data_IF_289207332629
#
_entry.id   IF_289207332629
#
_cell.length_a   1.000
_cell.length_b   1.000
_cell.length_c   1.000
_cell.angle_alpha   90.00
_cell.angle_beta   90.00
_cell.angle_gamma   90.00
#
_symmetry.space_group_name_H-M   'P 1'
#
loop_
_entity.id
_entity.type
_entity.pdbx_description
1 polymer ?
#
# COMPACT_ATOMS: atom_id res chain seq x y z
N UNK A 1 -32.99 -6.11 9.88
CA UNK A 1 -31.38 -7.14 10.26
C UNK A 1 -31.13 -7.49 8.92
N UNK A 2 -29.87 -6.99 8.61
CA UNK A 2 -29.56 -7.57 7.38
C UNK A 2 -28.67 -8.88 7.99
N UNK A 3 -28.99 -10.17 7.42
CA UNK A 3 -28.47 -12.01 7.32
C UNK A 3 -26.79 -11.59 6.75
N UNK A 4 -26.33 -11.91 7.37
CA UNK A 4 -24.64 -11.56 7.00
C UNK A 4 -24.09 -12.90 7.22
N UNK A 5 -23.14 -13.53 6.12
CA UNK A 5 -22.31 -14.27 6.75
C UNK A 5 -20.53 -13.98 6.33
N UNK A 6 -19.73 -13.98 7.47
CA UNK A 6 -18.56 -13.80 7.97
C UNK A 6 -17.52 -14.83 7.65
N UNK A 7 -17.18 -14.41 6.78
CA UNK A 7 -15.90 -15.82 6.68
C UNK A 7 -14.50 -15.24 6.69
N UNK A 8 -13.84 -16.23 7.23
CA UNK A 8 -12.48 -16.28 7.50
C UNK A 8 -10.94 -16.99 7.31
N UNK A 9 -10.10 -16.65 6.22
CA UNK A 9 -9.25 -17.46 5.92
C UNK A 9 -7.94 -17.03 6.27
N UNK A 10 -7.25 -18.23 6.84
CA UNK A 10 -5.91 -17.80 7.33
C UNK A 10 -4.61 -18.54 6.42
N UNK A 11 -3.79 -17.69 6.27
CA UNK A 11 -2.42 -18.17 5.55
C UNK A 11 -2.48 -18.37 4.18
N UNK A 12 -3.84 -17.77 3.74
CA UNK A 12 -3.93 -18.06 2.35
C UNK A 12 -2.70 -17.77 1.30
N UNK A 13 -2.91 -18.18 0.16
CA UNK A 13 -1.74 -18.45 -0.95
C UNK A 13 -1.97 -17.87 -2.34
N UNK A 14 -1.56 -16.85 -2.78
CA UNK A 14 -1.99 -16.74 -4.38
C UNK A 14 -0.43 -16.89 -5.19
N UNK A 15 -0.76 -17.99 -6.12
CA UNK A 15 -0.11 -18.21 -7.16
C UNK A 15 -0.33 -17.69 -8.81
N UNK A 16 0.67 -17.33 -8.83
CA UNK A 16 0.53 -16.93 -10.46
C UNK A 16 1.54 -16.56 -11.02
N UNK A 17 1.61 -17.84 -11.83
CA UNK A 17 2.63 -18.21 -12.67
C UNK A 17 4.13 -18.90 -11.67
N UNK A 18 5.14 -18.23 -11.83
CA UNK A 18 6.22 -18.35 -11.15
C UNK A 18 6.67 -17.28 -9.21
N UNK A 19 5.30 -16.53 -9.22
CA UNK A 19 5.23 -15.81 -8.42
C UNK A 19 3.52 -16.51 -7.55
N UNK A 20 4.02 -16.07 -5.95
CA UNK A 20 3.53 -16.02 -4.69
C UNK A 20 3.61 -15.20 -3.84
N UNK A 21 2.04 -15.04 -3.33
CA UNK A 21 1.83 -13.87 -2.40
C UNK A 21 1.26 -14.87 -1.09
N UNK A 22 1.58 -14.34 0.08
CA UNK A 22 1.21 -15.87 0.95
C UNK A 22 0.88 -14.34 2.25
N UNK A 23 -0.42 -13.88 1.74
CA UNK A 23 -1.25 -13.30 3.42
C UNK A 23 -1.38 -14.26 4.45
N UNK A 24 -1.59 -13.01 5.28
CA UNK A 24 -1.69 -13.43 6.64
C UNK A 24 -3.49 -14.07 7.06
N UNK A 25 -4.10 -13.18 6.81
CA UNK A 25 -5.93 -13.32 6.72
C UNK A 25 -6.24 -12.61 5.66
N UNK A 26 -7.64 -12.95 5.00
CA UNK A 26 -8.88 -12.12 4.53
C UNK A 26 -9.98 -12.54 5.33
N UNK A 27 -10.94 -11.98 5.38
CA UNK A 27 -11.78 -11.71 6.04
C UNK A 27 -12.74 -11.35 5.07
N UNK A 28 -14.09 -11.73 4.83
CA UNK A 28 -14.77 -11.18 4.15
C UNK A 28 -16.76 -11.18 4.70
N UNK A 29 -17.13 -10.15 4.09
CA UNK A 29 -18.94 -10.18 5.04
C UNK A 29 -19.61 -10.14 3.40
N UNK A 30 -20.13 -11.03 3.68
CA UNK A 30 -21.30 -11.59 2.55
C UNK A 30 -22.51 -11.34 2.97
N UNK A 31 -23.54 -10.41 2.29
CA UNK A 31 -25.16 -10.42 2.18
C UNK A 31 -25.67 -11.53 1.77
N UNK A 32 -26.51 -12.24 2.41
CA UNK A 32 -26.80 -13.60 2.43
C UNK A 32 -28.30 -13.29 1.72
N UNK A 33 -28.68 -12.09 1.96
CA UNK A 33 -30.14 -11.55 1.24
C UNK A 33 -29.85 -10.93 -0.65
N UNK A 34 -28.40 -10.65 -0.84
CA UNK A 34 -27.97 -10.53 -2.07
C UNK A 34 -27.38 -12.19 -2.37
N UNK A 35 -27.17 -12.88 -1.70
CA UNK A 35 -26.88 -14.05 -2.50
C UNK A 35 -27.95 -14.86 -2.89
N UNK A 36 -29.19 -14.95 -1.94
CA UNK A 36 -30.32 -15.46 -2.60
C UNK A 36 -30.90 -14.94 -3.57
N UNK A 37 -30.91 -13.65 -3.62
CA UNK A 37 -31.71 -12.82 -4.84
C UNK A 37 -30.56 -12.81 -6.23
N UNK A 38 -29.46 -13.63 -6.18
CA UNK A 38 -28.73 -13.80 -7.78
C UNK A 38 -27.77 -12.10 -7.62
N UNK A 39 -27.47 -11.03 -6.62
CA UNK A 39 -26.95 -10.43 -6.34
C UNK A 39 -25.20 -10.56 -6.00
N UNK A 40 -25.04 -9.36 -6.43
CA UNK A 40 -23.41 -8.78 -5.48
C UNK A 40 -23.35 -9.07 -4.46
N UNK A 41 -23.09 -10.11 -3.74
CA UNK A 41 -23.33 -9.98 -2.36
C UNK A 41 -21.95 -9.81 -1.22
N UNK A 42 -20.59 -9.65 -1.66
CA UNK A 42 -19.87 -9.06 -1.29
C UNK A 42 -19.74 -7.73 -0.64
N UNK A 43 -20.36 -7.81 0.66
CA UNK A 43 -20.24 -6.28 1.25
C UNK A 43 -18.82 -5.67 1.55
N UNK A 44 -17.93 -6.09 2.42
CA UNK A 44 -16.57 -6.14 2.72
C UNK A 44 -15.67 -7.19 2.33
N UNK A 45 -14.58 -6.50 2.41
CA UNK A 45 -13.60 -7.60 2.36
C UNK A 45 -11.75 -6.96 2.90
N UNK A 46 -11.52 -7.17 4.20
CA UNK A 46 -10.33 -7.27 4.73
C UNK A 46 -9.05 -8.16 4.14
N UNK A 47 -7.92 -7.31 4.32
CA UNK A 47 -7.07 -8.23 3.63
C UNK A 47 -5.78 -7.88 4.49
N UNK A 48 -4.90 -8.87 5.28
CA UNK A 48 -3.84 -8.55 5.99
C UNK A 48 -2.61 -9.73 5.56
N UNK A 49 -1.40 -9.19 5.04
CA UNK A 49 -0.30 -8.95 4.94
C UNK A 49 0.56 -9.73 5.48
N UNK A 50 1.48 -11.07 5.57
CA UNK A 50 2.84 -11.04 6.21
C UNK A 50 3.95 -9.84 5.80
N UNK A 51 4.69 -10.18 5.86
CA UNK A 51 6.04 -9.58 5.18
C UNK A 51 6.42 -9.87 3.93
N UNK A 52 5.94 -8.93 2.93
CA UNK A 52 6.24 -9.18 1.86
C UNK A 52 7.35 -8.63 1.06
N UNK A 53 8.28 -8.91 0.07
CA UNK A 53 8.97 -7.99 -0.34
C UNK A 53 8.74 -7.26 -1.49
N UNK A 54 8.63 -6.25 -1.27
CA UNK A 54 7.64 -4.82 -2.46
C UNK A 54 8.32 -4.68 -3.61
N UNK A 55 9.41 -5.47 -4.18
CA UNK A 55 9.59 -5.64 -5.40
C UNK A 55 9.06 -7.04 -5.63
N UNK A 56 9.21 -7.80 -5.25
CA UNK A 56 8.01 -9.14 -5.66
C UNK A 56 6.80 -8.74 -5.91
N UNK A 57 6.24 -7.98 -4.62
CA UNK A 57 4.53 -7.18 -4.78
C UNK A 57 4.35 -6.76 -5.94
N UNK A 58 4.86 -5.86 -5.91
CA UNK A 58 5.14 -5.13 -7.25
C UNK A 58 5.05 -5.73 -8.55
N UNK A 59 6.15 -6.41 -8.99
CA UNK A 59 6.28 -7.48 -9.98
C UNK A 59 4.86 -9.07 -10.08
N UNK A 60 4.25 -9.02 -9.15
CA UNK A 60 3.14 -9.65 -9.33
C UNK A 60 1.50 -8.64 -9.60
N UNK A 61 1.86 -7.34 -9.09
CA UNK A 61 0.58 -6.81 -9.14
C UNK A 61 0.51 -6.25 -11.10
N UNK A 62 1.49 -6.22 -11.53
CA UNK A 62 1.92 -5.53 -13.20
C UNK A 62 1.41 -6.98 -13.93
N UNK A 63 1.62 -8.33 -13.12
CA UNK A 63 0.97 -9.30 -14.13
C UNK A 63 -0.62 -9.22 -14.45
N UNK A 64 -1.15 -8.41 -13.52
CA UNK A 64 -2.83 -8.17 -13.60
C UNK A 64 -3.01 -6.39 -14.45
N UNK A 65 -2.04 -5.56 -14.00
CA UNK A 65 -2.26 -4.53 -14.22
C UNK A 65 -0.99 -3.69 -14.22
N UNK A 66 -0.63 -4.02 -15.52
CA UNK A 66 0.92 -3.22 -16.22
C UNK A 66 0.73 -1.58 -16.88
N UNK A 67 0.88 -0.95 -15.87
CA UNK A 67 0.70 0.47 -15.92
C UNK A 67 2.39 1.14 -15.85
N UNK A 68 2.73 2.24 -16.55
CA UNK A 68 3.99 2.71 -16.29
C UNK A 68 4.36 3.02 -15.20
N UNK A 69 4.06 3.19 -14.14
CA UNK A 69 4.30 4.05 -12.63
C UNK A 69 4.73 2.83 -11.70
N UNK A 70 4.16 1.29 -12.14
CA UNK A 70 4.59 0.39 -11.15
C UNK A 70 5.88 -0.54 -12.25
N UNK A 71 6.10 -0.31 -13.26
CA UNK A 71 7.30 -0.72 -14.16
C UNK A 71 8.68 0.51 -13.46
N UNK A 72 8.17 1.63 -13.43
CA UNK A 72 9.07 2.79 -12.71
C UNK A 72 9.81 2.31 -11.19
N UNK A 73 8.09 1.57 -10.52
CA UNK A 73 8.63 1.57 -8.85
C UNK A 73 9.62 0.13 -9.14
N UNK A 74 9.25 -1.26 -10.13
CA UNK A 74 10.06 -2.20 -9.79
C UNK A 74 11.51 -1.88 -10.42
N UNK A 75 11.93 -0.44 -11.08
CA UNK A 75 13.29 -0.44 -11.53
C UNK A 75 13.99 0.29 -10.04
N UNK A 76 13.30 0.92 -9.39
CA UNK A 76 13.79 2.10 -8.99
C UNK A 76 13.75 1.06 -7.51
N UNK A 77 12.95 0.76 -6.87
CA UNK A 77 12.86 -0.20 -5.74
C UNK A 77 14.23 -1.53 -5.61
N UNK A 78 15.05 -1.41 -5.21
CA UNK A 78 15.94 -2.23 -4.94
C UNK A 78 15.64 -3.57 -3.73
N UNK A 79 14.99 -3.31 -2.63
CA UNK A 79 15.08 -4.49 -1.24
C UNK A 79 13.82 -3.14 -0.51
N UNK A 80 13.21 -3.90 0.15
CA UNK A 80 12.26 -3.60 0.95
C UNK A 80 11.24 -4.46 1.31
N UNK A 81 10.88 -4.07 2.65
CA UNK A 81 9.47 -5.26 3.09
C UNK A 81 8.08 -4.18 3.27
N UNK A 82 6.79 -5.14 3.12
CA UNK A 82 5.38 -4.72 3.66
C UNK A 82 5.01 -5.04 4.24
N UNK A 83 4.37 -4.83 5.51
CA UNK A 83 3.17 -5.40 6.22
C UNK A 83 2.12 -4.15 6.05
N UNK A 84 1.02 -5.17 5.20
CA UNK A 84 -0.08 -3.86 5.34
C UNK A 84 -1.32 -4.75 5.60
N UNK A 85 -2.42 -3.88 5.82
CA UNK A 85 -4.06 -4.14 6.06
C UNK A 85 -4.93 -2.97 4.42
N UNK A 86 -5.78 -4.11 4.37
CA UNK A 86 -6.55 -3.24 3.33
C UNK A 86 -7.79 -4.21 3.73
N UNK A 87 -8.47 -2.59 3.72
CA UNK A 87 -9.95 -2.52 3.90
C UNK A 87 -10.97 -2.06 2.80
N UNK A 88 -11.44 -3.27 1.97
CA UNK A 88 -12.33 -2.88 0.98
C UNK A 88 -13.66 -3.08 0.87
N UNK A 89 -14.58 -2.24 0.80
CA UNK A 89 -16.17 -2.04 0.96
C UNK A 89 -16.69 -1.89 -0.62
N UNK A 90 -18.06 -2.81 -0.78
CA UNK A 90 -18.27 -3.16 -1.94
C UNK A 90 -19.98 -1.90 -2.15
N UNK A 91 -19.89 -1.60 -3.20
CA UNK A 91 -21.45 -1.51 -3.78
C UNK A 91 -22.68 -2.62 -4.08
N UNK A 92 -23.74 -2.54 -4.04
CA UNK A 92 -24.22 -3.44 -4.76
C UNK A 92 -24.22 -3.79 -6.16
N UNK A 93 -23.09 -3.49 -7.08
CA UNK A 93 -22.93 -3.75 -8.52
C UNK A 93 -21.37 -4.08 -8.10
N UNK A 94 -20.94 -4.61 -7.63
CA UNK A 94 -19.44 -4.75 -6.80
C UNK A 94 -18.45 -3.92 -7.08
N UNK A 95 -18.59 -2.74 -7.22
CA UNK A 95 -17.26 -1.62 -7.51
C UNK A 95 -17.03 -1.38 -6.05
N UNK A 96 -15.98 -1.00 -5.96
CA UNK A 96 -15.33 -0.96 -4.94
C UNK A 96 -15.35 0.77 -4.45
N UNK A 97 -16.02 1.01 -3.45
CA UNK A 97 -16.32 2.24 -2.66
C UNK A 97 -15.72 3.21 -2.25
N UNK A 98 -15.24 4.46 -2.57
CA UNK A 98 -14.39 5.26 -2.39
C UNK A 98 -13.46 5.47 -1.03
N UNK A 99 -14.39 5.04 0.10
CA UNK A 99 -13.70 5.03 1.43
C UNK A 99 -13.13 3.62 1.78
N UNK A 100 -12.29 3.03 1.00
CA UNK A 100 -11.06 2.32 0.86
C UNK A 100 -10.27 2.22 1.90
N UNK A 101 -9.02 1.88 2.46
CA UNK A 101 -7.70 2.35 3.39
C UNK A 101 -7.09 1.00 3.10
N UNK A 102 -5.67 1.08 3.16
CA UNK A 102 -4.83 1.05 2.97
C UNK A 102 -3.82 1.35 4.35
N UNK A 103 -3.81 0.77 5.44
CA UNK A 103 -2.75 0.92 6.67
C UNK A 103 -1.39 -0.23 6.34
N UNK A 104 -0.27 0.28 6.99
CA UNK A 104 0.78 -0.37 7.27
C UNK A 104 2.24 0.38 7.48
N UNK A 105 3.53 -0.65 7.61
CA UNK A 105 4.44 -0.63 7.27
C UNK A 105 5.41 -0.93 6.27
N UNK A 106 6.62 0.04 6.41
CA UNK A 106 7.63 -0.21 5.18
C UNK A 106 8.95 -0.28 6.07
N UNK A 107 9.70 -1.26 5.49
CA UNK A 107 10.78 -1.52 6.24
C UNK A 107 12.27 -1.90 5.53
N UNK A 108 13.22 -1.25 6.25
CA UNK A 108 14.17 -1.55 5.13
C UNK A 108 14.46 -1.16 3.58
N UNK A 109 13.35 -0.09 2.99
CA UNK A 109 13.74 0.16 1.73
C UNK A 109 14.87 0.60 1.20
N UNK A 110 14.95 0.50 0.02
CA UNK A 110 16.05 0.78 -0.84
C UNK A 110 15.46 1.34 -2.25
N UNK A 111 15.87 2.01 -2.67
CA UNK A 111 15.80 2.58 -3.71
C UNK A 111 16.72 3.37 -4.35
N UNK A 112 16.79 3.69 -5.62
CA UNK A 112 17.83 4.47 -7.07
C UNK A 112 16.67 5.55 -6.98
N UNK A 113 16.13 6.83 -7.01
CA UNK A 113 15.73 7.71 -7.11
C UNK A 113 16.10 8.82 -8.21
N UNK A 114 15.89 9.21 -9.11
CA UNK A 114 16.68 10.20 -10.51
C UNK A 114 17.95 10.49 -10.06
N UNK A 115 18.47 10.92 -10.92
CA UNK A 115 19.72 11.17 -11.00
C UNK A 115 21.14 10.68 -9.77
N UNK A 116 21.14 9.75 -9.46
CA UNK A 116 22.03 9.18 -8.94
C UNK A 116 21.49 9.46 -7.23
N UNK A 117 20.73 9.82 -6.91
CA UNK A 117 20.11 9.87 -5.44
C UNK A 117 19.47 8.33 -4.64
N UNK A 118 19.92 7.97 -3.72
CA UNK A 118 20.10 6.66 -2.83
C UNK A 118 19.02 7.15 -1.66
N UNK A 119 18.15 6.05 -1.19
CA UNK A 119 17.51 6.30 -0.73
C UNK A 119 17.34 4.98 0.48
N UNK A 120 18.03 5.04 1.12
CA UNK A 120 18.68 3.76 2.34
C UNK A 120 17.87 3.56 3.46
N UNK A 121 17.84 2.38 4.05
CA UNK A 121 16.94 1.98 5.02
C UNK A 121 15.36 3.01 5.51
N UNK A 122 14.99 2.91 4.78
CA UNK A 122 13.70 3.87 4.61
C UNK A 122 12.42 2.55 5.43
N UNK A 123 12.45 3.48 6.60
CA UNK A 123 11.28 2.73 7.67
C UNK A 123 9.97 3.82 7.66
N UNK A 124 9.24 3.63 7.51
CA UNK A 124 8.33 4.22 7.92
C UNK A 124 6.57 3.53 7.76
N UNK A 125 5.44 3.95 8.21
CA UNK A 125 4.09 3.77 8.91
C UNK A 125 3.23 4.79 7.84
N UNK A 126 2.57 3.98 7.01
CA UNK A 126 1.76 4.68 6.14
C UNK A 126 -0.30 4.28 6.28
N UNK A 127 -1.09 5.45 6.24
CA UNK A 127 -2.12 5.50 5.93
C UNK A 127 -2.94 5.80 4.24
N UNK A 128 -3.41 5.13 3.65
CA UNK A 128 -3.97 6.26 2.75
C UNK A 128 -5.65 6.18 2.87
N UNK A 129 -6.25 6.87 2.99
CA UNK A 129 -7.69 6.53 3.04
C UNK A 129 -8.50 7.91 2.29
N UNK A 130 -9.61 7.59 1.34
CA UNK A 130 -9.80 8.63 0.93
C UNK A 130 -9.10 9.53 -0.32
N UNK A 131 -8.10 8.91 -0.53
CA UNK A 131 -7.10 9.89 -1.25
C UNK A 131 -5.89 10.76 -0.77
N UNK A 132 -6.74 10.89 0.94
CA UNK A 132 -5.17 11.22 2.44
C UNK A 132 -4.03 10.56 2.13
N UNK A 133 -2.87 10.78 1.99
CA UNK A 133 -2.29 9.81 2.26
C UNK A 133 -1.03 10.36 3.48
N UNK A 134 -0.96 8.93 5.18
CA UNK A 134 -0.46 9.70 6.04
C UNK A 134 0.93 9.15 5.99
N UNK A 135 2.04 9.69 6.21
CA UNK A 135 3.07 8.80 6.59
C UNK A 135 3.65 9.22 8.26
N UNK A 136 4.22 8.61 8.54
CA UNK A 136 4.40 8.59 10.30
C UNK A 136 5.83 7.43 10.50
N UNK A 137 6.47 7.90 11.22
CA UNK A 137 7.25 7.65 12.15
C UNK A 137 8.66 7.59 10.53
N UNK A 138 8.80 8.29 9.72
CA UNK A 138 9.77 8.22 8.85
C UNK A 138 11.69 8.23 8.81
N UNK A 139 12.15 7.64 9.19
CA UNK A 139 13.83 7.35 9.17
C UNK A 139 14.17 6.60 7.98
N UNK A 140 15.14 7.40 6.99
CA UNK A 140 15.96 7.07 5.67
C UNK A 140 17.63 7.79 5.84
N UNK A 141 18.29 7.22 5.11
CA UNK A 141 19.44 7.68 4.60
C UNK A 141 19.15 8.15 2.74
N UNK A 142 19.29 9.31 2.86
CA UNK A 142 19.11 10.01 1.56
C UNK A 142 20.84 10.13 0.93
N UNK A 143 21.44 9.99 0.11
CA UNK A 143 22.86 10.08 -0.09
C UNK A 143 23.26 10.72 1.20
N UNK A 144 23.43 8.96 2.09
CA UNK A 144 23.92 9.06 3.12
C UNK A 144 24.15 10.35 4.23
N UNK A 145 23.25 10.94 4.49
CA UNK A 145 22.41 12.07 5.32
C UNK A 145 20.92 11.69 6.05
N UNK A 146 20.67 11.61 7.35
CA UNK A 146 19.96 11.58 7.81
C UNK A 146 18.31 12.19 7.49
N UNK A 147 17.16 11.57 7.15
CA UNK A 147 16.20 12.16 7.03
C UNK A 147 15.55 11.73 7.84
N UNK A 148 14.31 12.08 8.74
CA UNK A 148 13.40 12.29 9.82
C UNK A 148 12.45 13.08 9.81
N UNK A 149 11.52 12.39 9.69
CA UNK A 149 10.21 13.22 9.97
C UNK A 149 9.00 12.75 10.79
N UNK A 150 8.38 13.21 11.73
CA UNK A 150 7.44 12.95 12.83
C UNK A 150 6.14 12.13 11.81
N UNK A 151 5.79 13.45 10.94
CA UNK A 151 4.09 13.11 10.30
C UNK A 151 4.46 13.78 9.30
N UNK A 152 3.87 13.59 7.78
CA UNK A 152 3.97 13.54 6.88
C UNK A 152 2.47 13.42 6.03
N UNK A 153 1.97 14.71 5.89
CA UNK A 153 0.76 14.43 4.92
C UNK A 153 0.86 14.92 3.62
N UNK A 154 0.47 13.89 2.58
CA UNK A 154 -0.02 14.55 1.30
C UNK A 154 -1.07 13.96 0.70
N UNK A 155 -2.12 15.26 0.33
CA UNK A 155 -3.20 15.26 0.00
C UNK A 155 -3.10 15.30 -2.03
N UNK A 156 -4.27 15.13 -2.16
CA UNK A 156 -4.51 14.94 -3.60
C UNK A 156 -5.62 16.45 -3.91
N UNK A 157 -5.12 17.61 -4.57
CA UNK A 157 -6.20 18.74 -4.60
C UNK A 157 -5.71 19.21 -6.29
N UNK A 158 -7.07 19.25 -6.76
CA UNK A 158 -7.30 19.15 -8.49
C UNK A 158 -6.17 18.06 -8.91
N UNK A 159 -5.37 18.65 -9.53
CA UNK A 159 -4.24 18.01 -10.44
C UNK A 159 -2.77 18.09 -9.34
N UNK A 160 -2.49 18.86 -8.71
CA UNK A 160 -1.58 19.18 -7.62
C UNK A 160 -1.58 17.99 -6.61
N UNK A 161 -0.37 17.64 -5.78
CA UNK A 161 -0.07 17.34 -4.44
C UNK A 161 0.01 18.68 -3.21
N UNK A 162 -0.76 18.71 -2.22
CA UNK A 162 -0.26 19.73 -1.30
C UNK A 162 0.36 18.57 -0.24
N UNK A 163 1.56 18.82 -0.13
CA UNK A 163 2.85 18.06 1.09
C UNK A 163 2.81 19.41 2.22
N UNK A 164 2.47 18.44 3.44
CA UNK A 164 2.61 19.18 4.56
C UNK A 164 3.12 18.02 6.05
N UNK A 165 4.10 18.89 6.62
CA UNK A 165 4.82 18.10 7.50
C UNK A 165 6.02 18.67 7.75
N UNK A 166 6.43 18.55 9.39
CA UNK A 166 7.51 18.68 9.82
C UNK A 166 9.13 17.55 8.99
N UNK A 167 10.08 18.30 9.28
CA UNK A 167 11.29 16.97 8.57
C UNK A 167 12.19 17.51 9.19
N UNK A 168 13.57 16.73 9.73
CA UNK A 168 14.85 17.19 10.42
C UNK A 168 15.74 16.48 8.71
N UNK A 169 16.59 17.52 8.39
CA UNK A 169 17.32 16.97 7.35
C UNK A 169 19.12 17.11 7.63
N UNK A 170 19.87 16.46 7.73
CA UNK A 170 21.03 16.68 7.93
C UNK A 170 21.99 17.56 6.49
N UNK A 171 22.45 19.31 6.87
CA UNK A 171 22.81 19.85 6.04
C UNK A 171 22.91 19.71 4.95
N UNK A 172 22.27 19.97 3.49
CA UNK A 172 21.72 19.94 2.80
C UNK A 172 22.85 20.81 1.75
N UNK A 173 23.96 20.47 0.99
CA UNK A 173 24.76 21.60 0.53
C UNK A 173 24.18 21.32 -1.21
N UNK A 174 23.27 22.14 -1.64
CA UNK A 174 22.60 22.35 -2.86
C UNK A 174 24.18 22.83 -3.93
N UNK A 175 24.74 21.66 -4.27
CA UNK A 175 25.60 22.17 -5.73
C UNK A 175 24.76 23.00 -6.70
N UNK A 176 25.27 23.86 -7.18
CA UNK A 176 24.55 24.37 -8.50
C UNK A 176 24.99 23.49 -9.55
#
# INVERSE_FOLDING_TARGET
NKLKLDIKTLGPKFKLNDKIIQLEVIKSEISLVSFFQKKYSLENLDVSTKSLEIKNLISFIRKFKNVPELFILEKIINKGYLIADLELNFDNSGKIKEDFQIKGLIKDLQADILKNNKVENLDLIFDFKKGDLTLQNIDALINNKNFIAKKINVKKENNDFLINGDFNFDKLILNN
#
